data_IF_971831808411
#
_entry.id   IF_971831808411
#
_cell.length_a   1.000
_cell.length_b   1.000
_cell.length_c   1.000
_cell.angle_alpha   90.00
_cell.angle_beta   90.00
_cell.angle_gamma   90.00
#
_symmetry.space_group_name_H-M   'P 1'
#
loop_
_entity.id
_entity.type
_entity.pdbx_description
1 polymer ?
#
# COMPACT_ATOMS: atom_id res chain seq x y z
N UNK A 1 85.12 14.75 -3.37
CA UNK A 1 83.30 16.35 -3.02
C UNK A 1 82.54 16.17 -4.12
N UNK A 2 81.37 16.38 -4.04
CA UNK A 2 80.18 15.78 -3.47
C UNK A 2 79.33 16.31 -4.42
N UNK A 3 78.01 15.45 -3.99
CA UNK A 3 76.47 15.34 -4.98
C UNK A 3 75.75 14.80 -4.18
N UNK A 4 75.22 15.15 -2.72
CA UNK A 4 74.00 14.35 -2.29
C UNK A 4 73.11 15.26 -1.47
N UNK A 5 72.64 15.75 -2.17
CA UNK A 5 71.59 17.16 -1.14
C UNK A 5 70.58 17.22 -1.67
N UNK A 6 69.98 17.32 -2.90
CA UNK A 6 68.46 17.18 -3.97
C UNK A 6 67.32 16.39 -3.52
N UNK A 7 67.55 14.94 -2.78
CA UNK A 7 66.41 13.95 -3.11
C UNK A 7 65.39 14.04 -2.47
N UNK A 8 65.59 14.58 -0.78
CA UNK A 8 65.14 14.53 0.18
C UNK A 8 63.82 15.37 0.55
N UNK A 9 64.08 17.02 0.09
CA UNK A 9 63.20 17.66 -0.11
C UNK A 9 61.71 17.77 -1.13
N UNK A 10 61.92 16.76 -2.01
CA UNK A 10 61.16 16.60 -3.01
C UNK A 10 60.38 15.49 -2.36
N UNK A 11 60.46 14.71 -1.80
CA UNK A 11 59.87 13.69 -0.92
C UNK A 11 59.04 14.43 -0.24
N UNK A 12 59.52 15.00 0.95
CA UNK A 12 58.81 15.50 1.85
C UNK A 12 57.79 17.02 1.36
N UNK A 13 57.71 17.53 0.18
CA UNK A 13 56.98 18.26 -0.86
C UNK A 13 55.72 17.39 -0.98
N UNK A 14 56.34 16.16 -1.63
CA UNK A 14 54.89 15.59 -2.15
C UNK A 14 53.90 15.20 -0.72
N UNK A 15 54.43 14.94 0.40
CA UNK A 15 53.42 14.53 1.38
C UNK A 15 53.36 15.49 2.35
N UNK A 16 53.48 16.52 1.73
CA UNK A 16 52.80 17.83 2.38
C UNK A 16 51.53 18.21 0.71
N UNK A 17 51.74 18.03 0.48
CA UNK A 17 50.92 18.41 -1.24
C UNK A 17 49.53 17.08 -0.93
N UNK A 18 49.71 15.99 -0.61
CA UNK A 18 48.68 14.82 -0.49
C UNK A 18 47.88 15.01 0.78
N UNK A 19 48.56 15.73 2.26
CA UNK A 19 48.35 15.66 2.97
C UNK A 19 47.40 16.99 3.03
N UNK A 20 47.75 18.08 1.99
CA UNK A 20 46.63 19.41 1.92
C UNK A 20 45.48 18.95 0.93
N UNK A 21 45.95 18.38 0.08
CA UNK A 21 44.39 17.52 -0.92
C UNK A 21 43.70 16.45 -0.03
N UNK A 22 44.56 15.64 0.72
CA UNK A 22 43.25 14.96 1.36
C UNK A 22 42.34 15.95 2.70
N UNK A 23 43.33 16.64 3.09
CA UNK A 23 42.52 17.79 4.45
C UNK A 23 41.42 18.45 3.41
N UNK A 24 41.38 18.83 1.99
CA UNK A 24 40.02 19.60 1.09
C UNK A 24 39.14 18.69 0.61
N UNK A 25 39.78 17.16 0.68
CA UNK A 25 38.58 16.57 0.47
C UNK A 25 37.30 16.19 1.72
N UNK A 26 38.37 16.15 2.90
CA UNK A 26 37.69 16.09 4.18
C UNK A 26 36.87 17.68 4.66
N UNK A 27 37.03 18.64 3.84
CA UNK A 27 36.30 19.56 4.35
C UNK A 27 34.91 19.54 3.32
N UNK A 28 35.79 19.15 1.56
CA UNK A 28 34.62 19.13 0.86
C UNK A 28 33.40 18.15 1.07
N UNK A 29 33.75 16.40 1.67
CA UNK A 29 32.91 16.01 2.31
C UNK A 29 31.77 16.42 3.63
N UNK A 30 32.40 17.13 4.39
CA UNK A 30 31.57 17.83 5.61
C UNK A 30 30.86 18.94 4.98
N UNK A 31 31.04 19.70 4.22
CA UNK A 31 30.44 21.05 3.47
C UNK A 31 29.15 20.33 2.62
N UNK A 32 29.74 19.41 1.70
CA UNK A 32 28.76 18.34 1.37
C UNK A 32 27.32 17.67 2.33
N UNK A 33 28.14 17.37 3.17
CA UNK A 33 27.33 16.76 4.07
C UNK A 33 26.39 17.98 5.05
N UNK A 34 26.79 18.71 5.50
CA UNK A 34 25.92 20.15 5.46
C UNK A 34 24.93 20.70 4.69
N UNK A 35 25.30 20.83 3.35
CA UNK A 35 24.32 21.79 2.53
C UNK A 35 23.20 19.84 2.17
N UNK A 36 23.44 18.97 2.09
CA UNK A 36 22.31 18.09 1.82
C UNK A 36 21.41 17.74 3.35
N UNK A 37 22.54 18.00 4.65
CA UNK A 37 21.35 18.15 5.40
C UNK A 37 20.22 19.51 5.64
N UNK A 38 20.72 20.76 4.90
CA UNK A 38 19.92 22.09 4.78
C UNK A 38 19.26 21.79 3.74
N UNK A 39 19.08 21.00 2.54
CA UNK A 39 18.44 20.34 1.71
C UNK A 39 17.21 19.74 1.90
N UNK A 40 17.40 18.70 3.13
CA UNK A 40 16.59 18.21 3.90
C UNK A 40 15.68 18.85 5.11
N UNK A 41 16.20 19.91 5.50
CA UNK A 41 15.57 20.51 6.53
C UNK A 41 14.58 21.79 6.25
N UNK A 42 14.53 21.52 4.77
CA UNK A 42 13.34 22.96 4.29
C UNK A 42 12.24 22.73 3.38
N UNK A 43 11.89 21.17 3.75
CA UNK A 43 10.60 20.95 3.56
C UNK A 43 9.60 20.39 4.48
N UNK A 44 9.75 21.15 5.91
CA UNK A 44 8.54 21.31 6.86
C UNK A 44 7.29 21.62 5.75
N UNK A 45 6.78 20.74 5.18
CA UNK A 45 5.56 21.01 5.03
C UNK A 45 4.56 20.67 6.02
N UNK A 46 4.81 19.78 6.92
CA UNK A 46 3.97 19.42 8.36
C UNK A 46 3.21 19.95 8.82
N UNK A 47 3.32 22.00 8.75
CA UNK A 47 2.63 22.84 9.09
C UNK A 47 0.94 23.37 8.26
N UNK A 48 1.22 22.61 7.09
CA UNK A 48 -0.09 22.91 6.07
C UNK A 48 -0.89 21.29 6.49
N UNK A 49 -0.67 20.15 6.80
CA UNK A 49 -1.25 19.34 6.80
C UNK A 49 -1.88 19.25 8.50
N UNK A 50 -1.43 20.23 9.39
CA UNK A 50 -2.00 19.67 10.61
C UNK A 50 -3.34 20.78 10.42
N UNK A 51 -2.99 22.62 9.68
CA UNK A 51 -3.95 23.18 9.28
C UNK A 51 -5.32 22.71 8.45
N UNK A 52 -5.21 21.48 7.90
CA UNK A 52 -5.77 21.27 7.13
C UNK A 52 -6.97 20.06 7.52
N UNK A 53 -6.32 19.55 8.40
CA UNK A 53 -7.20 18.40 9.33
C UNK A 53 -7.85 19.85 10.63
N UNK A 54 -7.77 20.49 10.73
CA UNK A 54 -8.23 21.09 11.46
C UNK A 54 -9.45 22.41 11.05
N UNK A 55 -9.49 22.67 9.60
CA UNK A 55 -10.46 23.39 8.63
C UNK A 55 -11.79 22.58 8.12
N UNK A 56 -11.33 20.75 8.79
CA UNK A 56 -12.90 20.31 8.82
C UNK A 56 -12.91 20.08 10.42
N UNK A 57 -12.63 21.01 11.33
CA UNK A 57 -14.31 21.04 12.05
C UNK A 57 -15.65 20.38 11.77
N UNK A 58 -15.66 18.93 11.55
CA UNK A 58 -16.68 18.42 11.85
C UNK A 58 -17.30 19.28 12.97
N UNK A 59 -18.04 20.06 12.55
CA UNK A 59 -19.25 20.77 13.64
C UNK A 59 -19.99 19.53 13.71
N UNK A 60 -19.85 19.38 15.07
CA UNK A 60 -20.15 18.79 15.66
C UNK A 60 -21.62 17.88 16.10
N UNK A 61 -21.68 16.90 15.08
CA UNK A 61 -23.27 16.42 14.61
C UNK A 61 -23.24 15.41 16.49
N UNK A 62 -23.77 16.18 16.91
CA UNK A 62 -24.41 15.29 17.99
C UNK A 62 -24.74 13.64 18.08
N UNK A 63 -24.70 13.20 16.61
CA UNK A 63 -25.43 12.16 16.53
C UNK A 63 -24.27 10.97 17.21
N UNK A 64 -25.07 9.81 17.23
CA UNK A 64 -24.34 8.23 17.63
C UNK A 64 -22.97 8.55 16.86
N UNK A 65 -21.89 8.36 17.60
CA UNK A 65 -21.14 7.89 16.87
C UNK A 65 -21.00 6.32 15.89
N UNK A 66 -20.98 6.58 14.70
CA UNK A 66 -21.35 5.53 13.66
C UNK A 66 -20.72 4.36 13.74
N UNK A 67 -19.29 4.28 14.26
CA UNK A 67 -18.76 2.99 14.83
C UNK A 67 -19.15 2.27 16.29
N UNK A 68 -20.28 3.06 16.98
CA UNK A 68 -20.57 2.69 18.46
C UNK A 68 -20.97 1.42 18.36
N UNK A 69 -21.79 0.75 17.14
CA UNK A 69 -22.36 -0.83 17.18
C UNK A 69 -21.09 -1.69 17.65
N UNK A 70 -19.98 -1.61 16.97
CA UNK A 70 -18.61 -2.22 17.36
C UNK A 70 -18.21 -1.98 18.67
N UNK A 71 -19.08 -1.73 19.85
CA UNK A 71 -18.22 -1.62 20.95
C UNK A 71 -18.51 -2.87 21.28
N UNK A 72 -17.52 -3.71 22.30
CA UNK A 72 -17.45 -4.69 22.56
C UNK A 72 -17.88 -6.11 21.88
N UNK A 73 -17.19 -5.38 20.70
CA UNK A 73 -17.32 -6.75 19.59
C UNK A 73 -15.91 -7.06 19.45
N UNK A 74 -16.18 -8.37 18.55
CA UNK A 74 -14.80 -8.54 18.53
C UNK A 74 -14.57 -8.67 16.63
N UNK A 75 -13.63 -7.99 16.30
CA UNK A 75 -12.59 -7.78 14.67
C UNK A 75 -11.20 -8.38 14.24
N UNK A 76 -11.71 -9.61 13.75
CA UNK A 76 -10.77 -9.89 13.10
C UNK A 76 -9.82 -9.73 11.99
N UNK A 77 -8.87 -9.18 12.11
CA UNK A 77 -8.31 -8.44 10.62
C UNK A 77 -7.44 -8.94 9.94
N UNK A 78 -6.96 -9.66 8.70
CA UNK A 78 -6.06 -10.66 8.78
C UNK A 78 -5.53 -9.89 7.33
N UNK A 79 -4.53 -9.26 7.36
CA UNK A 79 -3.57 -9.03 6.41
C UNK A 79 -2.51 -10.00 5.74
N UNK A 80 -2.27 -10.17 4.46
CA UNK A 80 -1.34 -10.77 3.73
C UNK A 80 0.13 -10.44 4.15
N UNK A 81 0.31 -9.34 4.19
CA UNK A 81 2.16 -9.21 4.70
C UNK A 81 2.00 -7.69 4.92
N UNK A 82 2.56 -7.57 6.72
CA UNK A 82 2.92 -5.87 7.20
C UNK A 82 3.93 -4.87 6.24
N UNK A 83 5.04 -5.70 5.19
CA UNK A 83 6.34 -4.74 5.19
C UNK A 83 5.61 -4.47 3.78
N UNK A 84 4.53 -4.70 3.23
CA UNK A 84 4.45 -3.95 2.07
C UNK A 84 3.33 -2.87 2.37
N UNK A 85 3.80 -1.86 1.66
CA UNK A 85 3.23 -0.21 2.24
C UNK A 85 2.01 -0.14 1.01
N UNK A 86 0.58 0.51 1.89
CA UNK A 86 -0.55 0.46 1.63
C UNK A 86 -1.42 -0.35 2.19
N UNK A 87 -1.99 -1.17 1.35
CA UNK A 87 -3.09 -1.94 1.96
C UNK A 87 -3.39 -2.37 3.65
N UNK A 88 -2.10 -2.77 4.25
CA UNK A 88 -1.91 -3.50 5.53
C UNK A 88 -2.01 -1.83 6.20
N UNK A 89 -1.22 -0.76 5.62
CA UNK A 89 -1.41 0.53 6.66
C UNK A 89 -3.24 0.94 6.95
N UNK A 90 -3.75 0.70 6.11
CA UNK A 90 -5.36 1.36 5.87
C UNK A 90 -5.94 0.24 6.59
N UNK A 91 -5.78 -0.87 6.84
CA UNK A 91 -6.17 -1.87 7.70
C UNK A 91 -5.60 -1.56 8.73
N UNK A 92 -4.67 -0.78 9.35
CA UNK A 92 -4.03 -0.14 10.69
C UNK A 92 -5.06 0.29 11.00
N UNK A 93 -5.17 1.38 10.14
CA UNK A 93 -5.76 2.33 10.77
C UNK A 93 -7.48 2.58 11.03
N UNK A 94 -8.02 1.44 10.31
CA UNK A 94 -9.21 0.70 10.67
C UNK A 94 -9.34 -0.05 12.26
N UNK A 95 -7.57 -1.09 12.28
CA UNK A 95 -7.58 -1.36 13.68
C UNK A 95 -7.83 -0.44 14.81
N UNK A 96 -7.12 0.85 14.79
CA UNK A 96 -7.49 1.90 15.51
C UNK A 96 -8.60 2.84 16.05
N UNK A 97 -9.59 2.64 14.96
CA UNK A 97 -10.61 3.47 14.77
C UNK A 97 -11.56 2.36 15.79
N UNK A 98 -11.55 0.77 15.31
CA UNK A 98 -12.17 0.08 16.17
C UNK A 98 -11.89 -0.52 17.61
N UNK A 99 -10.61 -0.13 17.83
CA UNK A 99 -10.37 0.18 19.12
C UNK A 99 -10.91 1.16 19.81
N UNK A 100 -10.52 2.45 19.40
CA UNK A 100 -11.19 3.65 20.12
C UNK A 100 -12.51 3.75 20.52
N UNK A 101 -13.45 2.99 19.58
CA UNK A 101 -15.16 2.67 19.97
C UNK A 101 -15.16 1.80 21.22
N UNK A 102 -13.59 1.44 21.27
CA UNK A 102 -13.99 -0.20 22.50
C UNK A 102 -14.35 -1.71 21.95
N UNK A 103 -14.39 -1.66 20.81
CA UNK A 103 -14.25 -3.18 19.45
C UNK A 103 -12.77 -3.88 20.25
N UNK A 104 -12.74 -5.43 20.69
CA UNK A 104 -11.78 -5.95 20.54
C UNK A 104 -11.07 -6.48 19.23
N UNK A 105 -10.13 -5.85 18.48
CA UNK A 105 -9.32 -6.29 17.54
C UNK A 105 -8.10 -7.11 17.69
N UNK A 106 -8.01 -8.22 17.06
CA UNK A 106 -7.20 -9.03 16.66
C UNK A 106 -7.11 -9.02 15.26
N UNK A 107 -5.30 -8.74 15.43
CA UNK A 107 -4.75 -8.89 13.86
C UNK A 107 -3.92 -10.45 13.70
N UNK A 108 -3.99 -11.01 12.59
CA UNK A 108 -3.38 -11.79 11.55
C UNK A 108 -2.42 -11.29 10.57
N UNK A 109 -1.25 -12.02 10.44
CA UNK A 109 -0.43 -11.80 9.43
C UNK A 109 -0.39 -12.88 8.66
N UNK A 110 -1.04 -13.39 7.60
CA UNK A 110 -0.68 -14.82 6.59
C UNK A 110 0.48 -15.05 6.63
N UNK A 111 1.70 -14.31 5.69
CA UNK A 111 2.80 -14.22 5.47
C UNK A 111 3.92 -13.54 6.40
N UNK A 112 4.85 -13.91 7.16
CA UNK A 112 5.64 -13.46 7.61
C UNK A 112 6.62 -14.15 6.72
N UNK A 113 7.79 -12.69 6.53
CA UNK A 113 8.55 -13.18 5.88
C UNK A 113 9.68 -14.34 6.60
N UNK A 114 10.43 -15.30 6.11
CA UNK A 114 11.21 -16.08 6.51
C UNK A 114 12.88 -15.75 7.24
N UNK A 115 12.90 -14.24 7.03
CA UNK A 115 14.19 -13.62 7.50
C UNK A 115 13.34 -13.07 9.03
N UNK A 116 13.81 -13.57 9.73
CA UNK A 116 12.77 -12.73 10.96
C UNK A 116 12.98 -11.37 11.86
N UNK A 117 13.84 -10.65 10.55
CA UNK A 117 14.17 -9.22 10.94
C UNK A 117 13.78 -8.54 10.43
N UNK A 118 12.43 -8.36 9.40
CA UNK A 118 11.77 -6.93 8.77
C UNK A 118 11.64 -6.05 10.21
N UNK A 119 12.55 -4.91 10.06
CA UNK A 119 12.65 -4.06 11.44
C UNK A 119 11.62 -3.64 10.66
N UNK A 120 10.43 -3.06 10.20
CA UNK A 120 9.49 -2.83 9.65
C UNK A 120 8.21 -3.60 10.06
N UNK A 121 7.58 -4.72 10.02
CA UNK A 121 7.01 -5.37 10.42
C UNK A 121 7.23 -5.25 12.04
N UNK A 122 8.23 -5.83 12.81
CA UNK A 122 8.33 -5.66 14.37
C UNK A 122 7.91 -4.41 14.92
N UNK A 123 8.12 -3.73 14.19
CA UNK A 123 7.75 -1.78 14.55
C UNK A 123 6.07 -1.34 14.04
N UNK A 124 5.75 -2.41 13.08
CA UNK A 124 4.48 -2.05 12.79
C UNK A 124 3.73 -2.57 13.84
N UNK A 125 3.55 -3.96 14.01
CA UNK A 125 3.23 -5.18 15.38
C UNK A 125 3.68 -4.09 16.85
N UNK A 126 4.27 -3.80 17.51
CA UNK A 126 4.72 -2.96 18.23
C UNK A 126 3.65 -1.56 18.59
N UNK A 127 3.85 -1.23 17.31
CA UNK A 127 2.48 0.39 17.25
C UNK A 127 1.33 -0.27 17.71
N UNK A 128 0.83 -1.49 16.95
CA UNK A 128 -1.00 -2.04 17.27
C UNK A 128 -0.90 -2.49 18.44
N UNK A 129 0.07 -3.57 18.91
CA UNK A 129 0.09 -3.43 20.32
C UNK A 129 -0.05 -2.25 21.37
N UNK A 130 0.89 -0.95 21.27
CA UNK A 130 0.89 0.04 22.31
C UNK A 130 -0.69 0.27 22.18
N UNK A 131 -1.43 0.52 20.92
CA UNK A 131 -2.21 0.56 20.81
C UNK A 131 -3.89 -0.15 21.07
N UNK A 132 -3.87 -1.27 21.50
CA UNK A 132 -4.50 -2.25 22.18
C UNK A 132 -4.93 -3.36 20.92
N UNK A 133 -4.61 -3.53 20.14
CA UNK A 133 -4.65 -4.61 19.22
C UNK A 133 -3.72 -5.32 19.64
N UNK A 134 -4.36 -6.59 19.23
CA UNK A 134 -3.34 -7.92 19.86
C UNK A 134 -2.87 -8.66 18.73
N UNK A 135 -1.80 -9.40 18.52
CA UNK A 135 -1.33 -9.80 17.53
C UNK A 135 -0.68 -11.26 17.40
N UNK A 136 -1.36 -12.23 16.43
CA UNK A 136 -1.71 -13.33 16.67
C UNK A 136 -1.06 -13.96 15.38
N UNK A 137 -0.54 -15.05 15.50
CA UNK A 137 -0.07 -16.16 14.29
C UNK A 137 -1.11 -16.62 13.36
N UNK A 138 -1.01 -16.03 11.98
CA UNK A 138 -1.88 -16.93 11.54
C UNK A 138 -2.40 -18.22 11.34
N UNK A 139 -1.27 -19.01 11.94
CA UNK A 139 -1.65 -20.78 12.15
C UNK A 139 -2.06 -21.34 13.72
N UNK A 140 -2.53 -22.39 13.40
CA UNK A 140 -2.74 -22.74 14.84
C UNK A 140 -4.54 -22.42 15.55
N UNK A 141 -4.44 -23.47 15.83
CA UNK A 141 -5.93 -23.53 17.20
C UNK A 141 -6.34 -22.06 17.31
N UNK A 142 -5.80 -20.79 17.98
CA UNK A 142 -6.24 -20.11 18.36
C UNK A 142 -6.63 -18.69 17.62
N UNK A 143 -5.93 -19.09 16.17
CA UNK A 143 -6.20 -18.53 14.83
C UNK A 143 -8.29 -18.66 14.58
N UNK A 144 -8.55 -20.00 14.42
CA UNK A 144 -9.34 -20.47 14.18
C UNK A 144 -10.32 -20.58 14.87
N UNK A 145 -10.18 -20.64 16.73
CA UNK A 145 -10.87 -20.13 17.26
C UNK A 145 -11.33 -18.44 18.02
N UNK A 146 -10.80 -17.62 17.33
CA UNK A 146 -10.87 -16.39 17.34
C UNK A 146 -11.77 -16.07 16.12
N UNK A 147 -11.40 -16.37 14.55
CA UNK A 147 -12.28 -16.10 13.88
C UNK A 147 -13.53 -17.00 13.77
N UNK A 148 -13.69 -17.84 14.33
CA UNK A 148 -14.99 -18.46 15.16
C UNK A 148 -16.14 -17.56 15.69
N UNK A 149 -15.00 -17.26 17.28
CA UNK A 149 -15.74 -16.37 17.78
C UNK A 149 -16.35 -14.56 17.37
N UNK A 150 -15.34 -14.03 16.41
CA UNK A 150 -15.28 -12.70 15.73
C UNK A 150 -16.86 -12.77 15.46
N UNK A 151 -16.97 -11.47 15.58
CA UNK A 151 -18.34 -10.72 14.91
C UNK A 151 -18.27 -10.27 13.73
N UNK A 152 -17.21 -9.92 13.09
CA UNK A 152 -16.33 -9.47 11.84
C UNK A 152 -14.65 -9.87 11.57
N UNK A 153 -15.01 -10.36 10.45
CA UNK A 153 -13.49 -10.83 10.05
C UNK A 153 -13.17 -9.74 8.70
N UNK A 154 -12.45 -9.31 8.84
CA UNK A 154 -11.83 -8.04 7.67
C UNK A 154 -10.56 -8.97 6.74
N UNK A 155 -11.11 -9.35 5.74
CA UNK A 155 -9.84 -9.91 4.71
C UNK A 155 -9.55 -8.75 3.85
N UNK A 156 -8.25 -8.32 4.22
CA UNK A 156 -7.55 -7.26 3.24
C UNK A 156 -6.86 -8.17 2.08
N UNK A 157 -6.77 -7.16 1.09
CA UNK A 157 -6.62 -8.00 -0.59
C UNK A 157 -7.01 -9.43 -0.41
N UNK A 158 -7.26 -9.45 -2.23
CA UNK A 158 -7.19 -10.81 -2.77
C UNK A 158 -6.63 -11.69 -2.41
N UNK A 159 -5.44 -11.42 -1.84
CA UNK A 159 -4.47 -12.45 -1.54
C UNK A 159 -4.83 -13.11 -0.39
N UNK A 160 -5.36 -12.56 0.79
CA UNK A 160 -5.78 -12.80 2.34
C UNK A 160 -7.13 -14.41 1.93
N UNK A 161 -7.75 -14.83 0.66
CA UNK A 161 -8.71 -15.01 0.36
C UNK A 161 -7.35 -17.19 0.42
N UNK A 162 -6.48 -16.98 0.30
CA UNK A 162 -5.61 -18.67 0.52
C UNK A 162 -5.27 -19.09 1.92
N UNK A 163 -5.85 -17.88 3.31
CA UNK A 163 -5.43 -17.85 4.73
C UNK A 163 -7.35 -18.90 4.47
N UNK A 164 -7.70 -18.65 4.30
CA UNK A 164 -9.36 -19.02 4.31
C UNK A 164 -9.52 -20.67 4.40
N UNK A 165 -9.10 -21.67 3.33
CA UNK A 165 -8.79 -22.88 3.33
C UNK A 165 -7.27 -23.20 3.85
N UNK A 166 -6.92 -22.35 3.98
CA UNK A 166 -5.25 -23.15 4.36
C UNK A 166 -5.13 -22.81 6.29
N UNK A 167 -6.50 -22.14 6.89
CA UNK A 167 -6.19 -22.27 8.14
C UNK A 167 -7.40 -22.41 8.61
N UNK A 168 -8.28 -22.18 7.85
CA UNK A 168 -10.18 -22.51 8.48
C UNK A 168 -10.49 -23.96 8.16
N UNK A 169 -9.78 -24.52 7.15
CA UNK A 169 -10.24 -25.64 6.80
C UNK A 169 -11.80 -26.15 6.54
N UNK A 170 -12.95 -26.67 7.70
CA UNK A 170 -13.87 -27.12 7.67
C UNK A 170 -14.46 -26.19 8.48
N UNK A 171 -14.21 -25.17 8.84
CA UNK A 171 -14.42 -24.15 9.47
C UNK A 171 -15.57 -22.66 8.72
N UNK A 172 -14.36 -23.02 7.52
CA UNK A 172 -14.77 -21.81 6.69
C UNK A 172 -15.81 -21.43 6.67
N UNK A 173 -16.69 -22.39 6.22
CA UNK A 173 -18.38 -22.38 6.09
C UNK A 173 -19.39 -21.19 7.11
N UNK A 174 -18.86 -21.58 8.33
CA UNK A 174 -19.39 -20.94 9.25
C UNK A 174 -18.32 -19.27 9.67
N UNK A 175 -17.53 -18.70 9.46
CA UNK A 175 -16.70 -17.94 9.21
C UNK A 175 -17.83 -16.71 7.72
N UNK A 176 -17.39 -17.41 6.38
CA UNK A 176 -18.19 -16.35 5.72
C UNK A 176 -19.04 -15.51 5.65
N UNK A 177 -20.04 -16.09 6.31
CA UNK A 177 -21.07 -15.09 6.38
C UNK A 177 -20.57 -13.59 7.73
N UNK A 178 -19.51 -14.04 8.15
CA UNK A 178 -19.42 -12.64 8.70
C UNK A 178 -17.90 -12.24 8.56
N UNK A 179 -17.62 -12.08 6.75
CA UNK A 179 -16.56 -11.73 6.32
C UNK A 179 -17.01 -10.28 5.78
N UNK A 180 -16.19 -9.57 5.54
CA UNK A 180 -16.36 -8.18 5.26
C UNK A 180 -14.38 -8.02 4.06
N UNK A 181 -14.77 -8.62 2.72
CA UNK A 181 -13.15 -8.77 2.29
C UNK A 181 -13.32 -7.44 1.44
N UNK A 182 -12.01 -6.49 1.87
CA UNK A 182 -11.50 -5.44 1.59
C UNK A 182 -10.71 -5.66 0.29
N UNK A 183 -10.95 -5.01 -1.31
CA UNK A 183 -10.21 -5.52 -1.89
C UNK A 183 -9.70 -4.01 -2.52
N UNK A 184 -8.20 -3.79 -2.74
CA UNK A 184 -7.63 -2.81 -3.12
C UNK A 184 -7.07 -2.38 -4.95
N UNK A 185 -7.06 -3.68 -5.34
CA UNK A 185 -6.05 -3.93 -6.44
C UNK A 185 -7.13 -4.77 -7.43
N UNK A 186 -6.33 -4.21 -8.56
CA UNK A 186 -6.84 -4.22 -9.73
C UNK A 186 -5.77 -5.32 -10.93
N UNK A 187 -5.35 -6.48 -9.76
CA UNK A 187 -4.79 -7.35 -10.56
C UNK A 187 -5.42 -8.58 -11.18
N UNK A 188 -4.86 -8.68 -12.67
CA UNK A 188 -5.54 -9.77 -13.33
C UNK A 188 -4.96 -11.36 -13.37
N UNK A 189 -3.98 -11.34 -12.35
CA UNK A 189 -3.79 -12.53 -11.75
C UNK A 189 -4.13 -13.12 -10.28
N UNK A 190 -5.27 -12.49 -9.96
CA UNK A 190 -5.78 -12.51 -8.59
C UNK A 190 -7.21 -13.41 -9.18
N UNK A 191 -7.39 -13.44 -10.44
CA UNK A 191 -8.53 -13.97 -11.07
C UNK A 191 -8.55 -15.69 -10.91
N UNK A 192 -8.12 -16.51 -10.15
CA UNK A 192 -8.25 -17.85 -9.89
C UNK A 192 -8.68 -18.14 -8.59
N UNK A 193 -9.50 -19.46 -8.69
CA UNK A 193 -10.04 -20.02 -7.29
C UNK A 193 -9.16 -20.03 -6.20
N UNK A 194 -7.82 -20.22 -6.24
CA UNK A 194 -6.91 -20.20 -5.08
C UNK A 194 -6.96 -18.77 -4.42
N UNK A 195 -7.71 -17.93 -5.31
CA UNK A 195 -7.70 -16.40 -4.60
C UNK A 195 -9.00 -15.60 -3.86
N UNK A 196 -9.86 -16.20 -4.60
CA UNK A 196 -10.78 -15.87 -4.74
C UNK A 196 -12.79 -17.10 -5.07
N UNK A 197 -12.29 -18.01 -4.68
CA UNK A 197 -13.14 -19.59 -4.46
C UNK A 197 -14.29 -19.02 -3.47
N UNK A 198 -14.55 -18.09 -2.23
CA UNK A 198 -15.37 -17.92 -1.53
C UNK A 198 -15.69 -16.58 -1.52
N UNK A 199 -15.68 -15.95 -2.37
CA UNK A 199 -16.10 -14.37 -2.50
C UNK A 199 -17.42 -14.29 -2.89
N UNK A 200 -18.49 -15.38 -3.40
CA UNK A 200 -19.65 -15.25 -3.61
C UNK A 200 -20.40 -15.50 -2.41
N UNK A 201 -19.63 -16.06 -1.47
CA UNK A 201 -20.57 -16.61 0.18
C UNK A 201 -19.65 -15.41 1.20
N UNK A 202 -19.11 -14.74 1.30
CA UNK A 202 -19.14 -13.70 1.92
C UNK A 202 -19.95 -12.59 2.44
N UNK A 203 -20.47 -11.76 3.28
CA UNK A 203 -21.34 -10.76 3.71
C UNK A 203 -20.90 -10.07 2.55
N UNK A 204 -20.28 -9.21 1.98
CA UNK A 204 -19.63 -8.28 1.90
C UNK A 204 -18.13 -8.15 1.02
N UNK A 205 -18.15 -7.08 -0.11
CA UNK A 205 -16.84 -6.90 -0.38
C UNK A 205 -16.89 -5.30 -0.47
N UNK A 206 -15.61 -5.27 0.18
CA UNK A 206 -15.82 -3.39 0.19
C UNK A 206 -14.33 -3.37 -0.53
N UNK A 207 -14.52 -1.89 -2.06
CA UNK A 207 -13.76 -1.53 -3.39
C UNK A 207 -13.16 -0.31 -3.20
N UNK A 208 -12.48 -0.09 -3.87
CA UNK A 208 -11.84 1.57 -3.60
C UNK A 208 -12.72 2.22 -4.35
N UNK A 209 -13.18 1.67 -5.20
CA UNK A 209 -13.61 2.61 -6.81
C UNK A 209 -14.70 2.00 -7.62
N UNK A 210 -16.01 2.60 -8.13
CA UNK A 210 -16.67 1.91 -9.01
C UNK A 210 -15.95 0.99 -10.43
N UNK A 211 -15.20 1.98 -10.82
CA UNK A 211 -14.42 1.26 -11.89
C UNK A 211 -13.79 0.11 -11.27
N UNK A 212 -13.26 -0.55 -10.09
CA UNK A 212 -12.86 -0.93 -9.93
C UNK A 212 -13.48 -2.48 -9.48
N UNK A 213 -14.67 -1.65 -9.02
CA UNK A 213 -15.93 -2.62 -8.52
C UNK A 213 -16.46 -3.35 -9.84
N UNK A 214 -16.72 -2.56 -11.08
CA UNK A 214 -16.97 -3.00 -12.32
C UNK A 214 -15.81 -4.13 -12.54
N UNK A 215 -14.89 -3.65 -12.72
CA UNK A 215 -13.28 -4.60 -12.88
C UNK A 215 -13.82 -5.63 -12.48
N UNK A 216 -13.67 -6.16 -10.97
CA UNK A 216 -13.86 -7.58 -9.93
C UNK A 216 -14.94 -7.79 -10.69
N UNK A 217 -16.00 -7.15 -10.55
CA UNK A 217 -17.67 -7.82 -10.87
C UNK A 217 -17.65 -8.50 -12.57
N UNK A 218 -17.14 -8.25 -13.54
CA UNK A 218 -17.04 -8.36 -15.03
C UNK A 218 -15.56 -9.80 -15.18
N UNK A 219 -14.88 -9.56 -14.36
CA UNK A 219 -13.67 -10.40 -14.46
C UNK A 219 -14.04 -11.81 -13.51
N UNK A 220 -14.69 -11.70 -12.65
CA UNK A 220 -14.98 -13.01 -11.98
C UNK A 220 -16.00 -13.94 -12.46
N UNK A 221 -16.98 -12.92 -13.26
CA UNK A 221 -18.23 -13.64 -14.08
C UNK A 221 -17.25 -14.26 -15.14
N UNK A 222 -16.50 -13.32 -15.61
CA UNK A 222 -16.09 -13.72 -17.32
C UNK A 222 -14.97 -15.02 -17.22
N UNK A 223 -14.43 -15.26 -16.17
CA UNK A 223 -13.27 -16.08 -16.13
C UNK A 223 -13.20 -17.36 -15.23
N UNK A 224 -14.12 -16.72 -14.02
CA UNK A 224 -14.65 -17.74 -13.45
C UNK A 224 -15.94 -18.14 -12.97
N UNK A 225 -17.10 -18.24 -13.50
CA UNK A 225 -18.24 -17.97 -13.49
C UNK A 225 -18.82 -17.76 -11.73
N UNK A 226 -17.88 -16.57 -11.59
CA UNK A 226 -18.02 -16.54 -10.02
C UNK A 226 -19.68 -14.99 -9.75
N UNK A 227 -19.94 -14.77 -9.29
CA UNK A 227 -21.35 -13.37 -8.84
C UNK A 227 -20.19 -12.28 -7.56
N UNK A 228 -19.69 -11.64 -7.66
CA UNK A 228 -19.86 -10.72 -6.85
C UNK A 228 -20.60 -11.10 -5.61
N UNK A 229 -20.20 -10.76 -4.20
CA UNK A 229 -21.60 -10.67 -3.16
C UNK A 229 -21.55 -9.20 -3.12
N UNK A 230 -22.33 -8.99 -2.33
CA UNK A 230 -22.91 -7.25 -1.70
C UNK A 230 -21.59 -6.37 -1.66
N UNK A 231 -21.59 -5.46 -3.28
CA UNK A 231 -20.46 -4.61 -3.26
C UNK A 231 -20.47 -2.86 -2.72
N UNK A 232 -19.65 -2.86 -1.93
CA UNK A 232 -19.89 -1.28 -1.41
C UNK A 232 -18.28 -1.02 -1.99
N UNK A 233 -18.33 0.72 -2.34
CA UNK A 233 -17.49 1.46 -2.80
C UNK A 233 -17.54 2.23 -1.50
N UNK A 234 -16.27 1.93 -1.16
CA UNK A 234 -15.16 3.11 -0.05
C UNK A 234 -14.70 3.58 -0.48
N UNK A 235 -14.25 5.07 -1.17
CA UNK A 235 -13.27 5.95 -1.32
C UNK A 235 -13.08 6.81 -0.08
N UNK A 236 -11.50 5.87 0.47
CA UNK A 236 -10.65 6.91 1.37
C UNK A 236 -10.40 7.92 0.58
N UNK A 237 -10.84 8.96 0.66
CA UNK A 237 -10.32 10.54 0.26
C UNK A 237 -10.17 11.06 -1.39
N UNK A 238 -11.90 10.89 -1.81
CA UNK A 238 -12.14 11.42 -2.70
C UNK A 238 -13.50 12.38 -2.39
N UNK A 239 -13.76 13.77 -2.33
CA UNK A 239 -14.92 14.03 -2.31
C UNK A 239 -16.07 13.36 -3.71
N UNK A 240 -17.13 13.79 -3.38
CA UNK A 240 -18.32 13.22 -4.26
C UNK A 240 -17.84 14.43 -5.68
N UNK A 241 -17.78 15.48 -5.12
CA UNK A 241 -17.10 16.84 -6.46
C UNK A 241 -16.30 16.28 -7.23
N UNK A 242 -14.94 16.04 -6.61
CA UNK A 242 -13.77 15.14 -7.76
C UNK A 242 -14.47 14.20 -8.11
N UNK A 243 -15.22 13.83 -7.83
CA UNK A 243 -15.62 12.30 -8.66
C UNK A 243 -16.56 12.64 -9.61
N UNK A 244 -17.65 13.78 -9.90
CA UNK A 244 -18.25 14.31 -10.88
C UNK A 244 -17.43 15.22 -11.61
N UNK A 245 -16.56 15.58 -11.23
CA UNK A 245 -15.83 16.50 -12.46
C UNK A 245 -14.40 15.01 -13.14
N UNK A 246 -14.38 13.90 -12.17
CA UNK A 246 -13.05 13.23 -12.91
C UNK A 246 -14.01 12.59 -14.20
N UNK A 247 -15.44 12.66 -13.54
CA UNK A 247 -16.56 11.82 -14.33
C UNK A 247 -17.15 12.62 -16.00
N UNK A 248 -16.95 13.92 -15.87
CA UNK A 248 -16.98 14.78 -16.99
C UNK A 248 -15.77 14.34 -18.00
N UNK A 249 -16.61 14.20 -19.34
CA UNK A 249 -15.62 13.82 -20.13
C UNK A 249 -15.59 14.62 -20.85
N UNK A 250 -15.78 15.77 -20.86
CA UNK A 250 -14.80 17.38 -21.18
C UNK A 250 -13.53 17.34 -20.45
N UNK A 251 -13.59 17.30 -19.30
CA UNK A 251 -12.94 17.24 -17.95
C UNK A 251 -11.81 16.41 -18.04
N UNK A 252 -12.23 14.82 -18.53
CA UNK A 252 -11.09 13.44 -18.97
C UNK A 252 -9.92 14.05 -19.77
N UNK A 253 -11.15 14.05 -21.41
CA UNK A 253 -10.03 15.08 -22.78
C UNK A 253 -9.18 15.94 -22.43
N UNK A 254 -9.76 17.37 -21.48
CA UNK A 254 -8.52 17.84 -21.30
C UNK A 254 -7.14 17.68 -20.54
N UNK A 255 -7.82 16.66 -19.19
CA UNK A 255 -6.77 16.18 -18.20
C UNK A 255 -5.68 15.29 -19.54
N UNK A 256 -6.37 14.18 -20.05
CA UNK A 256 -5.53 13.67 -20.88
C UNK A 256 -5.00 14.23 -21.79
N UNK A 257 -5.57 15.48 -22.79
CA UNK A 257 -4.60 16.19 -23.94
C UNK A 257 -3.63 16.90 -22.77
N UNK A 258 -3.92 17.41 -21.29
CA UNK A 258 -3.30 18.22 -20.43
C UNK A 258 -1.38 16.95 -19.99
N UNK A 259 -1.80 16.29 -19.79
CA UNK A 259 -1.01 14.92 -19.17
C UNK A 259 0.07 14.52 -20.63
N UNK A 260 -0.60 14.65 -21.73
CA UNK A 260 0.23 13.95 -22.90
C UNK A 260 1.01 15.23 -23.36
N UNK A 261 0.57 15.90 -23.67
CA UNK A 261 1.51 17.65 -23.78
C UNK A 261 2.50 17.79 -22.88
N UNK A 262 2.35 17.52 -21.16
CA UNK A 262 3.72 17.62 -20.45
C UNK A 262 4.53 16.52 -20.55
N UNK A 263 3.69 15.14 -21.18
CA UNK A 263 4.71 14.19 -21.54
C UNK A 263 5.45 14.11 -22.52
N UNK A 264 5.49 15.31 -23.45
CA UNK A 264 6.04 15.55 -25.28
C UNK A 264 5.14 14.35 -26.08
N UNK A 265 3.71 13.72 -25.66
CA UNK A 265 3.14 13.09 -26.26
C UNK A 265 2.10 13.76 -27.02
N UNK A 266 2.74 14.86 -28.33
CA UNK A 266 2.36 15.08 -29.60
C UNK A 266 1.19 13.95 -30.35
N UNK A 267 0.26 14.30 -30.85
CA UNK A 267 -0.66 13.79 -32.55
C UNK A 267 0.31 13.65 -33.40
N UNK A 268 0.81 12.38 -33.65
CA UNK A 268 1.57 12.51 -34.88
C UNK A 268 0.67 12.33 -35.82
N UNK A 269 0.28 13.00 -36.60
CA UNK A 269 -0.81 12.94 -37.96
C UNK A 269 -1.12 11.69 -38.61
N UNK A 270 -2.03 11.27 -39.10
CA UNK A 270 -2.14 10.88 -40.52
C UNK A 270 -1.31 9.88 -40.80
N UNK A 271 -1.17 8.78 -40.10
CA UNK A 271 -0.05 7.74 -41.14
C UNK A 271 -0.83 7.45 -42.10
N UNK A 272 -0.71 7.59 -43.09
CA UNK A 272 -0.98 7.07 -44.44
C UNK A 272 -0.75 5.09 -43.96
N UNK A 273 -1.98 4.59 -44.08
CA UNK A 273 -1.74 2.75 -44.38
C UNK A 273 -0.55 2.70 -45.04
N UNK A 274 0.19 1.83 -44.61
CA UNK A 274 1.55 0.77 -45.40
C UNK A 274 1.29 -0.17 -44.55
N UNK A 275 0.72 -0.88 -45.48
CA UNK A 275 0.85 -2.77 -44.71
C UNK A 275 2.20 -2.69 -44.60
N UNK A 276 2.68 -3.60 -43.69
CA UNK A 276 3.73 -4.26 -43.12
C UNK A 276 3.30 -6.04 -43.37
N UNK A 277 2.96 -6.74 -44.47
CA UNK A 277 2.92 -8.03 -44.63
C UNK A 277 3.89 -8.40 -43.99
N UNK A 278 4.40 -9.54 -43.03
CA UNK A 278 4.66 -10.56 -42.44
C UNK A 278 5.76 -11.20 -43.30
N UNK A 279 6.98 -11.21 -43.37
CA UNK A 279 7.81 -12.52 -43.94
C UNK A 279 8.67 -12.97 -43.29
N UNK A 280 8.15 -13.93 -42.71
CA UNK A 280 8.75 -15.72 -42.52
C UNK A 280 9.78 -15.70 -44.17
N UNK A 281 10.81 -16.01 -43.62
CA UNK A 281 12.82 -16.50 -43.73
C UNK A 281 13.27 -15.36 -43.63
N UNK A 282 14.40 -15.68 -43.22
CA UNK A 282 15.16 -17.02 -42.97
C UNK A 282 16.74 -16.62 -43.07
N UNK A 283 17.39 -17.18 -41.78
CA UNK A 283 19.03 -17.25 -42.07
C UNK A 283 19.42 -18.21 -41.01
N UNK A 284 19.97 -19.02 -41.43
CA UNK A 284 21.05 -20.08 -41.58
C UNK A 284 20.70 -21.24 -40.89
#
# INVERSE_FOLDING_TARGET
MGKQATSWNTMQKRIRWALMILALFTLLTLTFFFYTRSAFNSCNSTDHFQAQIQSTSVTSSSGPNPLGFMKSKLALLVSHELSLSGGPLLLMELAFLLRRVGAEVVWITNQKPAQADDGVAYSLERKMLDRGVQVFSAKGQKAIDTAMEADLVVLNTAVAGKWLEGVLKENVKQVLPKVLWWIHEMRGHYFKLEYVKHLPFVAGAMIDSHTTAEYWKNRTRERLGIKMPETYVVHLGNSKDHMEVAEDIVAKRVLREHVRESLGVFRVGKVRTCFFVLSMRAYN
#
